data_IF_808478336355
#
_entry.id   IF_808478336355
#
_cell.length_a   1.000
_cell.length_b   1.000
_cell.length_c   1.000
_cell.angle_alpha   90.00
_cell.angle_beta   90.00
_cell.angle_gamma   90.00
#
_symmetry.space_group_name_H-M   'P 1'
#
loop_
_entity.id
_entity.type
_entity.pdbx_description
1 polymer ?
#
# COMPACT_ATOMS: atom_id res chain seq x y z
N UNK A 1 3.58 -0.55 -3.33
CA UNK A 1 4.69 -0.75 -2.54
C UNK A 1 5.18 -2.01 -2.12
N UNK A 2 6.03 -2.01 -1.46
CA UNK A 2 6.91 -2.93 -1.10
C UNK A 2 6.99 -3.27 0.10
N UNK A 3 7.24 -4.65 0.41
CA UNK A 3 7.42 -4.89 2.05
C UNK A 3 8.27 -6.54 1.67
N UNK A 4 8.79 -6.79 2.99
CA UNK A 4 9.48 -8.13 3.07
C UNK A 4 8.44 -9.39 2.93
N UNK A 5 8.48 -10.38 2.02
CA UNK A 5 7.51 -11.57 1.82
C UNK A 5 6.67 -11.94 3.02
N UNK A 6 7.03 -11.97 3.90
CA UNK A 6 6.58 -12.47 5.08
C UNK A 6 5.61 -11.44 5.79
N UNK A 7 5.52 -10.31 5.53
CA UNK A 7 4.96 -9.37 5.47
C UNK A 7 3.32 -9.27 4.50
N UNK A 8 3.70 -10.00 3.98
CA UNK A 8 2.30 -9.83 2.40
C UNK A 8 1.37 -10.86 3.32
N UNK A 9 0.23 -10.39 3.57
CA UNK A 9 -1.22 -11.44 3.67
C UNK A 9 -2.27 -11.33 2.85
N UNK A 10 -2.42 -12.42 1.72
CA UNK A 10 -3.18 -12.09 0.90
C UNK A 10 -3.92 -13.50 0.53
N UNK A 11 -4.51 -13.00 -0.25
CA UNK A 11 -5.90 -14.04 -0.69
C UNK A 11 -5.25 -14.71 -2.05
N UNK A 12 -5.93 -15.67 -2.46
CA UNK A 12 -5.86 -16.92 -3.68
C UNK A 12 -6.29 -15.94 -4.80
N UNK A 13 -5.73 -15.87 -6.11
CA UNK A 13 -4.84 -16.71 -6.48
C UNK A 13 -2.54 -15.59 -5.72
N UNK A 14 -3.34 -14.60 -5.20
CA UNK A 14 -1.74 -14.24 -4.85
C UNK A 14 -1.14 -14.69 -3.70
N UNK A 15 -1.76 -15.33 -2.95
CA UNK A 15 -1.43 -16.34 -1.65
C UNK A 15 -0.16 -17.17 -2.24
N UNK A 16 -0.22 -18.10 -3.56
CA UNK A 16 0.23 -19.01 -3.88
C UNK A 16 1.20 -18.67 -4.74
N UNK A 17 1.43 -17.74 -5.31
CA UNK A 17 2.62 -16.71 -5.69
C UNK A 17 3.45 -15.83 -4.27
N UNK A 18 2.91 -15.35 -3.52
CA UNK A 18 3.70 -14.73 -2.19
C UNK A 18 4.31 -16.19 -1.26
N UNK A 19 4.17 -16.99 -1.67
CA UNK A 19 4.48 -18.48 -1.02
C UNK A 19 5.97 -18.81 -1.81
N UNK A 20 5.69 -19.08 -3.43
CA UNK A 20 6.79 -18.98 -4.27
C UNK A 20 7.89 -18.59 -4.10
N UNK A 21 7.53 -16.96 -4.08
CA UNK A 21 8.43 -16.30 -3.52
C UNK A 21 9.27 -16.12 -1.97
N UNK A 22 8.62 -15.80 -1.33
CA UNK A 22 9.49 -16.49 0.07
C UNK A 22 10.89 -17.46 -0.27
N UNK A 23 10.44 -18.22 -1.01
CA UNK A 23 11.83 -18.85 -1.37
C UNK A 23 12.84 -18.17 -2.02
N UNK A 24 12.41 -17.58 -2.84
CA UNK A 24 13.53 -16.35 -3.86
C UNK A 24 13.88 -15.12 -2.43
N UNK A 25 15.22 -15.63 -1.96
CA UNK A 25 16.07 -14.77 -1.07
C UNK A 25 16.43 -13.34 -1.61
N UNK A 26 16.82 -13.09 -2.97
CA UNK A 26 17.65 -12.50 -2.94
C UNK A 26 17.16 -11.38 -3.72
N UNK A 27 15.90 -11.76 -4.79
CA UNK A 27 15.59 -10.83 -5.59
C UNK A 27 14.16 -10.54 -5.32
N UNK A 28 13.92 -9.15 -5.33
CA UNK A 28 12.77 -8.31 -5.38
C UNK A 28 11.79 -8.76 -6.57
N UNK A 29 10.62 -9.06 -6.40
CA UNK A 29 9.57 -9.83 -7.09
C UNK A 29 8.26 -9.22 -7.69
N UNK A 30 7.63 -8.96 -8.22
CA UNK A 30 6.53 -8.21 -8.19
C UNK A 30 5.16 -9.36 -8.57
N UNK A 31 4.57 -9.03 -7.00
CA UNK A 31 3.73 -10.58 -7.25
C UNK A 31 2.49 -9.66 -8.04
N UNK A 32 2.07 -8.72 -7.58
CA UNK A 32 0.75 -7.71 -8.28
C UNK A 32 1.15 -6.47 -9.40
N UNK A 33 0.46 -6.56 -10.49
CA UNK A 33 0.34 -5.31 -11.30
C UNK A 33 -0.69 -5.22 -11.99
N UNK A 34 -1.58 -4.22 -11.46
CA UNK A 34 -3.26 -4.15 -12.46
C UNK A 34 -3.79 -2.95 -11.10
N UNK A 35 -5.12 -2.47 -11.60
CA UNK A 35 -6.31 -1.52 -10.91
C UNK A 35 -5.95 -2.14 -9.60
N UNK A 36 -6.04 -0.90 -8.60
CA UNK A 36 -6.89 -0.94 -7.19
C UNK A 36 -8.04 -1.84 -6.92
N UNK A 37 -8.70 -1.58 -7.89
CA UNK A 37 -9.92 -2.68 -7.49
C UNK A 37 -9.84 -4.33 -7.52
N UNK A 38 -8.72 -4.52 -8.53
CA UNK A 38 -8.63 -6.26 -8.74
C UNK A 38 -7.74 -6.61 -7.40
N UNK A 39 -6.86 -5.55 -7.22
CA UNK A 39 -5.83 -5.75 -5.77
C UNK A 39 -6.91 -6.02 -4.38
N UNK A 40 -7.77 -4.76 -4.22
CA UNK A 40 -8.27 -5.28 -3.11
C UNK A 40 -8.71 -6.45 -2.59
N UNK A 41 -9.81 -7.13 -3.48
CA UNK A 41 -9.97 -8.60 -2.40
C UNK A 41 -9.08 -9.30 -2.51
N UNK A 42 -8.12 -9.21 -3.44
CA UNK A 42 -6.81 -10.10 -2.90
C UNK A 42 -5.90 -9.72 -1.94
N UNK A 43 -5.77 -8.56 -1.39
CA UNK A 43 -4.81 -7.94 -0.51
C UNK A 43 -5.31 -7.07 0.57
N UNK A 44 -6.47 -7.40 1.41
CA UNK A 44 -7.30 -6.83 2.07
C UNK A 44 -6.82 -6.01 3.25
N UNK A 45 -6.13 -6.88 3.53
CA UNK A 45 -5.08 -6.65 5.07
C UNK A 45 -3.89 -5.40 4.58
N UNK A 46 -3.49 -5.30 3.29
CA UNK A 46 -2.48 -5.14 3.51
C UNK A 46 -2.97 -3.41 2.18
N UNK A 47 -3.52 -3.05 1.78
CA UNK A 47 -3.43 -2.21 0.82
C UNK A 47 -4.31 -1.32 1.17
N UNK A 48 -4.55 -0.78 2.30
CA UNK A 48 -5.63 0.33 2.63
C UNK A 48 -5.22 1.59 2.16
N UNK A 49 -3.76 1.91 2.65
CA UNK A 49 -3.77 3.12 1.69
C UNK A 49 -3.56 3.14 0.17
N UNK A 50 -3.70 2.14 -0.40
CA UNK A 50 -3.87 2.49 -2.06
C UNK A 50 -5.12 2.79 -1.89
N UNK A 51 -5.89 2.17 -1.22
CA UNK A 51 -7.72 1.92 -1.47
C UNK A 51 -7.74 3.60 -1.64
N UNK A 52 -7.50 3.80 0.27
CA UNK A 52 -7.05 5.70 0.51
C UNK A 52 -6.91 6.44 -0.85
N UNK A 53 -5.98 6.29 -1.48
CA UNK A 53 -5.20 6.45 -3.27
C UNK A 53 -6.27 7.09 -3.72
N UNK A 54 -6.66 5.80 -3.81
CA UNK A 54 -8.29 5.30 -5.42
C UNK A 54 -9.43 6.40 -5.05
N UNK A 55 -9.41 6.33 -3.25
CA UNK A 55 -10.91 7.18 -3.22
C UNK A 55 -10.23 9.01 -3.80
N UNK A 56 -8.86 8.95 -2.94
CA UNK A 56 -8.77 11.03 -3.18
C UNK A 56 -8.45 11.36 -4.10
N UNK A 57 -7.57 10.30 -5.37
CA UNK A 57 -8.00 10.26 -6.96
C UNK A 57 -9.33 10.27 -7.87
N UNK A 58 -10.12 11.17 -7.44
CA UNK A 58 -11.64 11.43 -7.98
C UNK A 58 -11.66 11.21 -9.18
N UNK A 59 -11.09 11.49 -10.21
CA UNK A 59 -10.81 11.48 -11.67
C UNK A 59 -11.07 9.68 -12.21
N UNK A 60 -9.74 9.16 -11.36
CA UNK A 60 -9.46 7.77 -11.41
C UNK A 60 -10.23 6.94 -10.66
N UNK A 61 -10.17 6.78 -9.75
CA UNK A 61 -10.92 6.21 -8.89
C UNK A 61 -10.50 4.80 -8.77
N UNK A 62 -11.00 3.77 -8.13
CA UNK A 62 -10.61 2.27 -8.10
C UNK A 62 -9.95 1.49 -9.59
N UNK A 63 -10.75 1.99 -10.53
CA UNK A 63 -10.23 1.23 -11.77
C UNK A 63 -8.89 2.06 -12.56
N UNK A 64 -8.82 3.45 -12.47
CA UNK A 64 -8.18 4.13 -13.28
C UNK A 64 -6.21 4.34 -11.90
N UNK A 65 -6.93 4.27 -10.84
CA UNK A 65 -5.16 3.63 -10.42
C UNK A 65 -4.47 2.59 -10.20
N UNK A 66 -3.34 2.25 -10.48
CA UNK A 66 -2.62 1.66 -10.81
C UNK A 66 -1.68 0.95 -9.00
N UNK A 67 -1.96 -0.16 -9.27
CA UNK A 67 -1.33 -0.32 -7.95
C UNK A 67 -0.34 -1.55 -8.25
N UNK A 68 0.98 -1.51 -7.84
CA UNK A 68 2.19 -2.59 -7.70
C UNK A 68 2.40 -3.16 -6.63
N UNK A 69 2.18 -4.60 -6.31
CA UNK A 69 2.73 -5.19 -4.88
C UNK A 69 4.22 -5.53 -5.35
N UNK A 70 5.61 -5.53 -4.68
CA UNK A 70 6.61 -5.69 -4.83
C UNK A 70 6.70 -6.32 -3.41
N UNK A 71 7.60 -7.80 -3.33
CA UNK A 71 7.90 -8.41 -2.58
C UNK A 71 9.57 -8.70 -2.75
N UNK A 72 10.17 -7.69 -1.36
CA UNK A 72 11.37 -7.81 -1.54
C UNK A 72 12.16 -8.40 -0.38
N UNK A 73 12.78 -9.21 -0.46
CA UNK A 73 13.71 -10.09 0.96
C UNK A 73 14.36 -8.98 1.78
N UNK A 74 15.09 -7.82 1.17
CA UNK A 74 15.98 -6.79 1.88
C UNK A 74 15.01 -5.83 2.49
N UNK A 75 14.00 -6.11 2.57
CA UNK A 75 13.12 -4.68 2.91
C UNK A 75 12.82 -5.03 4.54
N UNK A 76 13.96 -5.14 5.26
CA UNK A 76 14.22 -6.11 7.16
C UNK A 76 13.74 -5.01 8.16
N UNK A 77 13.14 -3.60 7.38
CA UNK A 77 13.12 -2.65 8.46
C UNK A 77 12.32 -1.15 8.22
N UNK A 78 11.19 -1.46 6.85
CA UNK A 78 10.72 -0.69 6.38
C UNK A 78 9.25 -1.27 5.45
N UNK A 79 8.57 -0.65 5.41
CA UNK A 79 7.41 -1.00 4.21
C UNK A 79 7.51 0.56 3.28
N UNK A 80 7.57 0.08 2.36
CA UNK A 80 7.75 1.40 1.36
C UNK A 80 6.65 0.81 0.36
N UNK A 81 5.98 2.79 0.83
CA UNK A 81 4.85 3.11 -0.43
C UNK A 81 5.28 4.01 -1.00
N UNK A 82 5.47 4.11 -2.50
CA UNK A 82 5.59 5.26 -3.70
C UNK A 82 4.32 5.36 -4.45
N UNK A 83 3.94 6.34 -4.53
CA UNK A 83 3.07 7.19 -4.71
C UNK A 83 3.45 8.08 -6.19
N UNK A 84 2.86 7.58 -7.77
CA UNK A 84 3.49 8.54 -8.82
C UNK A 84 2.04 9.19 -8.97
N UNK A 85 1.86 10.17 -9.01
CA UNK A 85 1.40 11.23 -9.96
C UNK A 85 1.45 11.32 -11.71
N UNK A 86 1.02 11.39 -12.47
CA UNK A 86 1.73 11.76 -14.25
C UNK A 86 0.09 13.06 -14.20
N UNK A 87 0.83 14.01 -14.90
CA UNK A 87 0.05 15.36 -15.39
C UNK A 87 0.36 14.73 -17.03
N UNK A 88 -0.29 16.46 -17.43
CA UNK A 88 -0.30 16.35 -19.49
C UNK A 88 0.82 16.81 -19.19
N UNK A 89 1.60 16.96 -20.67
CA UNK A 89 2.92 17.20 -20.99
C UNK A 89 4.05 16.39 -20.35
N UNK A 90 3.91 15.39 -19.97
CA UNK A 90 4.92 14.29 -19.14
C UNK A 90 5.42 14.95 -17.33
N UNK A 91 4.44 16.07 -16.52
CA UNK A 91 4.55 16.15 -15.04
C UNK A 91 4.03 15.25 -14.44
N UNK A 92 5.22 15.12 -13.88
CA UNK A 92 5.30 13.58 -12.92
C UNK A 92 5.85 14.08 -11.13
N UNK A 93 4.95 13.81 -10.44
CA UNK A 93 4.96 13.84 -8.86
C UNK A 93 5.40 12.23 -8.12
N UNK A 94 6.56 12.55 -7.54
CA UNK A 94 6.39 10.99 -6.66
C UNK A 94 7.00 11.49 -4.95
N UNK A 95 6.35 10.29 -4.29
CA UNK A 95 6.30 10.87 -3.06
C UNK A 95 6.49 9.51 -2.52
N UNK A 96 7.25 9.26 -1.42
CA UNK A 96 7.47 8.13 -1.04
C UNK A 96 7.48 7.76 0.22
N UNK A 97 6.83 7.15 0.78
CA UNK A 97 6.69 7.03 2.58
C UNK A 97 6.82 6.02 2.80
N UNK A 98 8.11 5.76 3.76
CA UNK A 98 9.15 5.10 4.59
C UNK A 98 8.44 4.70 5.90
N UNK A 99 8.00 3.33 6.50
CA UNK A 99 6.65 2.95 7.34
C UNK A 99 7.75 2.13 8.36
N UNK A 100 8.71 2.20 9.28
CA UNK A 100 9.21 1.02 10.28
C UNK A 100 8.28 0.09 10.57
N UNK A 101 8.84 -1.32 9.92
CA UNK A 101 7.73 -2.67 10.46
C UNK A 101 9.21 -3.91 9.89
N UNK A 102 9.69 -4.83 11.13
CA UNK A 102 10.02 -5.74 10.87
C UNK A 102 9.79 -6.56 10.17
N UNK A 103 10.47 -7.69 10.10
CA UNK A 103 9.79 -8.84 8.89
C UNK A 103 8.75 -9.45 9.56
N UNK A 104 7.37 -9.92 8.97
CA UNK A 104 6.27 -10.67 9.55
C UNK A 104 5.34 -9.55 10.13
N UNK A 105 5.64 -8.58 10.19
CA UNK A 105 4.74 -7.37 10.87
C UNK A 105 3.92 -6.74 9.23
N UNK A 106 2.57 -7.14 9.84
CA UNK A 106 1.93 -6.94 8.76
C UNK A 106 1.40 -5.13 8.26
N UNK A 107 1.54 -4.46 9.57
CA UNK A 107 0.85 -2.94 9.54
C UNK A 107 2.50 -2.09 10.08
N UNK A 108 2.84 -1.67 9.69
CA UNK A 108 3.44 -0.34 10.27
C UNK A 108 3.57 0.25 11.53
N UNK A 109 4.32 0.67 12.54
CA UNK A 109 4.11 1.37 14.18
C UNK A 109 3.93 2.62 13.72
N UNK A 110 3.63 3.16 12.49
CA UNK A 110 3.29 4.90 12.82
C UNK A 110 1.36 4.69 12.56
N UNK A 111 1.46 3.58 12.07
CA UNK A 111 -0.19 3.51 11.78
C UNK A 111 -0.95 3.74 13.38
N UNK A 112 -0.17 3.31 13.90
CA UNK A 112 -1.47 4.04 15.46
C UNK A 112 -0.99 5.34 15.90
N UNK A 113 -0.35 6.02 15.63
CA UNK A 113 -0.35 7.24 15.80
C UNK A 113 -1.02 8.26 14.61
N UNK A 114 -1.15 7.82 13.07
CA UNK A 114 -1.67 8.48 12.57
C UNK A 114 -3.35 8.46 12.83
N UNK A 115 -3.61 7.25 13.01
CA UNK A 115 -4.88 6.34 14.10
C UNK A 115 -5.54 7.66 14.90
N UNK A 116 -5.02 8.01 16.17
CA UNK A 116 -4.56 8.77 17.48
C UNK A 116 -4.69 10.41 16.69
N UNK A 117 -3.80 10.69 15.93
CA UNK A 117 -3.96 11.95 15.49
C UNK A 117 -5.38 12.17 15.36
N UNK A 118 -5.91 11.43 13.97
CA UNK A 118 -6.69 11.61 13.34
C UNK A 118 -8.24 11.86 14.26
N UNK A 119 -8.23 10.86 15.50
CA UNK A 119 -8.96 11.20 16.44
C UNK A 119 -8.97 12.54 17.08
N UNK A 120 -7.79 12.90 17.54
CA UNK A 120 -7.36 14.29 18.10
C UNK A 120 -8.40 15.48 17.17
N UNK A 121 -7.89 15.19 15.85
CA UNK A 121 -8.48 16.33 14.87
C UNK A 121 -9.97 16.42 14.76
N UNK A 122 -10.91 15.12 14.45
CA UNK A 122 -11.86 15.05 14.49
C UNK A 122 -13.09 15.96 15.39
N UNK A 123 -12.41 16.34 16.91
CA UNK A 123 -13.08 17.33 17.24
C UNK A 123 -13.20 18.89 16.55
N UNK A 124 -12.50 18.99 15.39
CA UNK A 124 -11.98 20.60 15.01
C UNK A 124 -12.49 20.17 13.42
N UNK A 125 -13.34 19.12 13.43
CA UNK A 125 -14.33 18.75 11.65
C UNK A 125 -15.59 18.84 11.92
N UNK A 126 -16.15 19.37 10.57
CA UNK A 126 -17.42 19.08 10.52
C UNK A 126 -18.27 17.63 10.30
N UNK A 127 -19.15 17.63 10.52
CA UNK A 127 -19.98 16.54 10.28
C UNK A 127 -19.77 16.03 9.03
N UNK A 128 -19.75 14.82 8.88
CA UNK A 128 -19.59 13.63 7.90
C UNK A 128 -18.09 13.03 7.71
N UNK A 129 -17.44 12.39 6.32
CA UNK A 129 -16.31 11.63 6.03
C UNK A 129 -15.42 12.86 5.51
N UNK A 130 -14.58 12.85 6.38
CA UNK A 130 -13.13 13.58 6.02
C UNK A 130 -12.23 13.23 5.98
N UNK A 131 -11.56 13.11 4.59
CA UNK A 131 -10.67 12.64 4.18
C UNK A 131 -9.22 12.93 4.85
N UNK A 132 -8.03 12.24 5.95
CA UNK A 132 -7.02 13.14 5.95
C UNK A 132 -6.41 13.40 5.14
#
# INVERSE_FOLDING_TARGET
MTKHPSSYKLESPLREVIESVKLEKEKATTVYEGSVRGLCPLAPNNVNTMAGGAIAAHNLGFDGVMARLISDPKMTDWHVVKIEAVGPEGFTVTTTRRNPAKPGAVTGQLTYYSFLSSIKESIHKPVGINIC
#
